data_IF_397759244368
#
_entry.id   IF_397759244368
#
_cell.length_a   1.000
_cell.length_b   1.000
_cell.length_c   1.000
_cell.angle_alpha   90.00
_cell.angle_beta   90.00
_cell.angle_gamma   90.00
#
_symmetry.space_group_name_H-M   'P 1'
#
loop_
_entity.id
_entity.type
_entity.pdbx_description
1 polymer ?
#
# COMPACT_ATOMS: atom_id res chain seq x y z
N UNK A 1 -3.21 -27.56 -11.36
CA UNK A 1 -2.76 -26.44 -11.33
C UNK A 1 -3.01 -25.70 -12.81
N UNK A 2 -3.55 -24.58 -12.59
CA UNK A 2 -4.43 -23.56 -13.48
C UNK A 2 -3.36 -23.15 -14.37
N UNK A 3 -3.36 -22.99 -15.76
CA UNK A 3 -2.52 -22.50 -16.62
C UNK A 3 -2.33 -20.87 -16.77
N UNK A 4 -3.44 -20.16 -16.45
CA UNK A 4 -3.69 -18.53 -16.83
C UNK A 4 -3.89 -18.04 -15.09
N UNK A 5 -3.81 -16.98 -15.39
CA UNK A 5 -4.02 -15.95 -13.85
C UNK A 5 -5.77 -15.43 -13.71
N UNK A 6 -5.89 -15.58 -14.90
CA UNK A 6 -7.76 -15.67 -15.04
C UNK A 6 -7.98 -17.12 -14.43
N UNK A 7 -7.72 -18.05 -14.97
CA UNK A 7 -8.03 -19.49 -13.75
C UNK A 7 -8.23 -19.43 -12.48
N UNK A 8 -6.88 -19.06 -12.23
CA UNK A 8 -6.50 -18.93 -10.88
C UNK A 8 -7.56 -17.82 -10.11
N UNK A 9 -7.58 -16.64 -10.78
CA UNK A 9 -8.70 -15.88 -10.27
C UNK A 9 -9.91 -16.36 -10.01
N UNK A 10 -10.71 -17.14 -11.17
CA UNK A 10 -11.62 -17.58 -11.07
C UNK A 10 -12.08 -18.98 -9.90
N UNK A 11 -10.76 -19.52 -9.94
CA UNK A 11 -10.48 -20.61 -8.66
C UNK A 11 -10.95 -20.11 -7.50
N UNK A 12 -10.22 -18.72 -7.05
CA UNK A 12 -10.02 -17.98 -5.63
C UNK A 12 -11.36 -17.64 -5.25
N UNK A 13 -11.93 -17.26 -6.63
CA UNK A 13 -13.29 -16.36 -6.72
C UNK A 13 -14.59 -17.34 -6.40
N UNK A 14 -14.31 -18.68 -6.76
CA UNK A 14 -15.37 -20.06 -6.36
C UNK A 14 -14.81 -19.90 -4.68
N UNK A 15 -13.43 -20.10 -4.37
CA UNK A 15 -13.44 -20.29 -2.65
C UNK A 15 -14.30 -19.25 -2.06
N UNK A 16 -14.01 -17.77 -2.72
CA UNK A 16 -14.52 -17.12 -1.27
C UNK A 16 -15.89 -16.87 -1.45
N UNK A 17 -16.69 -17.23 -2.35
CA UNK A 17 -18.29 -17.46 -2.57
C UNK A 17 -18.70 -18.54 -1.84
N UNK A 18 -17.85 -19.61 -1.91
CA UNK A 18 -18.66 -21.14 -0.95
C UNK A 18 -18.05 -20.36 0.77
N UNK A 19 -17.10 -20.17 0.99
CA UNK A 19 -17.02 -19.48 2.43
C UNK A 19 -17.59 -18.48 2.79
N UNK A 20 -18.29 -17.46 2.34
CA UNK A 20 -19.16 -16.34 1.89
C UNK A 20 -20.59 -17.37 2.64
N UNK A 21 -20.84 -18.09 1.60
CA UNK A 21 -22.05 -18.72 1.60
C UNK A 21 -22.18 -19.58 3.02
N UNK A 22 -21.11 -20.01 3.48
CA UNK A 22 -20.78 -21.18 4.91
C UNK A 22 -20.76 -19.82 6.15
N UNK A 23 -20.82 -18.43 5.85
CA UNK A 23 -20.52 -17.44 7.32
C UNK A 23 -19.59 -17.49 7.59
N UNK A 24 -18.26 -17.75 6.92
CA UNK A 24 -16.95 -17.75 7.26
C UNK A 24 -16.60 -16.25 6.54
N UNK A 25 -15.89 -15.32 7.57
CA UNK A 25 -15.26 -14.23 6.64
C UNK A 25 -13.52 -14.57 5.91
N UNK A 26 -13.87 -14.75 4.50
CA UNK A 26 -12.37 -15.25 4.07
C UNK A 26 -11.61 -14.11 3.98
N UNK A 27 -11.87 -13.02 4.33
CA UNK A 27 -10.99 -11.54 4.74
C UNK A 27 -9.40 -11.61 5.70
N UNK A 28 -8.72 -11.91 5.25
CA UNK A 28 -8.05 -11.20 6.43
C UNK A 28 -8.01 -10.28 7.37
N UNK A 29 -7.99 -10.20 9.00
CA UNK A 29 -8.12 -9.53 9.60
C UNK A 29 -7.52 -8.05 9.27
N UNK A 30 -8.45 -6.74 9.68
CA UNK A 30 -8.08 -5.37 9.55
C UNK A 30 -6.75 -5.70 10.18
N UNK A 31 -4.84 -5.14 9.64
CA UNK A 31 -4.11 -4.57 10.31
C UNK A 31 -4.41 -3.59 11.08
N UNK A 32 -3.99 -3.82 12.36
CA UNK A 32 -4.03 -2.78 13.32
C UNK A 32 -3.38 -1.56 13.22
N UNK A 33 -3.76 -0.58 13.70
CA UNK A 33 -3.31 1.34 13.38
C UNK A 33 -2.10 1.11 14.01
N UNK A 34 -1.07 1.20 12.83
CA UNK A 34 0.15 1.26 13.24
C UNK A 34 0.48 2.77 13.27
N UNK A 35 0.78 3.46 14.35
CA UNK A 35 1.27 4.64 15.04
C UNK A 35 2.07 5.16 14.20
N UNK A 36 3.27 4.59 14.27
CA UNK A 36 4.54 4.52 13.44
C UNK A 36 4.37 5.15 11.66
N UNK A 37 3.42 4.49 10.69
CA UNK A 37 2.89 4.54 10.36
C UNK A 37 2.56 6.23 9.08
N UNK A 38 1.95 6.69 10.53
CA UNK A 38 1.80 8.28 10.43
C UNK A 38 2.83 9.46 10.40
N UNK A 39 3.92 8.59 10.96
CA UNK A 39 5.57 9.62 11.14
C UNK A 39 6.13 9.01 10.18
N UNK A 40 6.09 7.68 9.51
CA UNK A 40 6.89 7.48 7.92
C UNK A 40 6.60 8.50 7.14
N UNK A 41 4.87 8.12 6.90
CA UNK A 41 4.39 9.66 5.71
C UNK A 41 5.06 11.23 5.91
N UNK A 42 4.67 11.60 6.41
CA UNK A 42 5.08 13.02 7.47
C UNK A 42 6.85 12.85 7.49
N UNK A 43 7.54 12.23 7.67
CA UNK A 43 9.01 12.49 7.48
C UNK A 43 9.34 12.39 5.78
N UNK A 44 8.69 11.18 4.97
CA UNK A 44 9.10 11.33 3.37
C UNK A 44 8.81 12.50 2.81
N UNK A 45 7.43 13.29 3.57
CA UNK A 45 7.00 14.11 2.88
C UNK A 45 7.76 15.43 2.90
N UNK A 46 8.06 15.77 4.32
CA UNK A 46 9.68 16.52 5.03
C UNK A 46 10.71 16.06 4.14
N UNK A 47 11.54 15.41 4.01
CA UNK A 47 12.55 14.87 3.40
C UNK A 47 12.20 15.63 1.80
N UNK A 48 11.43 15.27 1.24
CA UNK A 48 10.96 15.50 -0.02
C UNK A 48 11.02 16.47 -0.04
N UNK A 49 10.24 17.83 0.77
CA UNK A 49 10.27 19.66 0.64
C UNK A 49 11.66 19.82 0.83
N UNK A 50 12.17 19.34 2.04
CA UNK A 50 13.57 19.98 2.26
C UNK A 50 14.85 19.48 0.71
N UNK A 51 14.75 18.02 -0.04
CA UNK A 51 15.72 18.25 -1.02
C UNK A 51 15.16 19.78 -1.87
N UNK A 52 14.25 19.35 -1.85
CA UNK A 52 13.30 20.67 -3.16
C UNK A 52 13.57 21.98 -2.84
N UNK A 53 13.59 22.72 -1.75
CA UNK A 53 14.02 24.03 -0.90
C UNK A 53 15.80 23.88 -1.29
N UNK A 54 16.08 22.78 -0.54
CA UNK A 54 17.87 22.98 -0.77
C UNK A 54 18.35 23.27 -2.19
N UNK A 55 17.78 22.50 -3.57
CA UNK A 55 18.08 22.48 -4.69
C UNK A 55 18.12 24.10 -5.30
N UNK A 56 16.81 24.48 -4.69
CA UNK A 56 15.99 26.09 -4.91
C UNK A 56 17.26 27.17 -4.18
N UNK A 57 17.03 26.52 -3.10
CA UNK A 57 18.09 27.65 -2.13
C UNK A 57 19.88 27.76 -2.63
N UNK A 58 20.78 26.58 -3.30
CA UNK A 58 21.86 26.56 -4.14
C UNK A 58 21.86 27.07 -5.50
N UNK A 59 20.64 27.19 -5.75
CA UNK A 59 20.67 28.24 -7.28
C UNK A 59 20.69 29.30 -6.63
N UNK A 60 20.29 29.86 -5.84
CA UNK A 60 20.42 31.88 -5.33
C UNK A 60 21.78 32.11 -4.66
N UNK A 61 22.53 30.77 -4.27
CA UNK A 61 23.82 31.00 -3.70
C UNK A 61 25.21 30.97 -4.96
N UNK A 62 24.66 30.01 -6.59
CA UNK A 62 25.73 30.50 -7.12
C UNK A 62 25.44 31.22 -8.22
N UNK A 63 24.50 32.28 -7.93
CA UNK A 63 24.59 33.84 -8.93
C UNK A 63 25.18 34.64 -8.02
#
# INVERSE_FOLDING_TARGET
>A
MAETIEEELALLARVVDEAEKMGIDPWPETKPPRPWARYAIASFMVIMMLSWVSKILFRFVTV
#
